data_IF_979573845658
#
_entry.id   IF_979573845658
#
_cell.length_a   1.000
_cell.length_b   1.000
_cell.length_c   1.000
_cell.angle_alpha   90.00
_cell.angle_beta   90.00
_cell.angle_gamma   90.00
#
_symmetry.space_group_name_H-M   'P 1'
#
loop_
_entity.id
_entity.type
_entity.pdbx_description
1 polymer ?
#
# COMPACT_ATOMS: atom_id res chain seq x y z
N UNK A 1 -12.34 11.26 -18.46
CA UNK A 1 -12.27 11.39 -17.42
C UNK A 1 -11.19 11.90 -16.59
N UNK A 2 -11.11 12.74 -16.04
CA UNK A 2 -10.20 12.97 -15.04
C UNK A 2 -9.83 12.46 -14.07
N UNK A 3 -9.09 11.84 -14.15
CA UNK A 3 -8.73 10.75 -12.62
C UNK A 3 -7.92 11.82 -11.76
N UNK A 4 -8.63 12.56 -10.85
CA UNK A 4 -8.62 13.54 -9.91
C UNK A 4 -7.01 13.23 -9.34
N UNK A 5 -6.55 14.19 -9.22
CA UNK A 5 -4.90 14.05 -8.79
C UNK A 5 -4.74 13.90 -7.38
N UNK A 6 -5.81 13.47 -6.49
CA UNK A 6 -5.92 13.52 -5.26
C UNK A 6 -5.36 12.52 -4.36
N UNK A 7 -3.56 12.56 -4.19
CA UNK A 7 -2.85 11.66 -3.64
C UNK A 7 -2.96 11.51 -2.16
N UNK A 8 -4.25 11.93 -1.34
CA UNK A 8 -4.17 12.18 0.02
C UNK A 8 -4.44 10.53 0.43
N UNK A 9 -3.71 9.77 1.16
CA UNK A 9 -3.72 8.63 1.47
C UNK A 9 -5.46 7.91 2.03
N UNK A 10 -5.96 7.19 1.57
CA UNK A 10 -7.26 6.28 2.41
C UNK A 10 -7.24 5.68 3.13
N UNK A 11 -6.33 4.38 3.02
CA UNK A 11 -6.23 3.51 3.95
C UNK A 11 -4.65 2.83 3.43
N UNK A 12 -3.89 2.47 4.75
CA UNK A 12 -3.33 1.31 4.61
C UNK A 12 -3.17 -0.18 5.34
N UNK A 13 -2.83 -1.10 4.82
CA UNK A 13 -2.98 -2.20 5.11
C UNK A 13 -1.17 -2.83 5.55
N UNK A 14 -1.41 -3.40 6.57
CA UNK A 14 -0.10 -4.05 7.02
C UNK A 14 -0.04 -5.29 7.31
N UNK A 15 0.64 -6.34 7.04
CA UNK A 15 0.90 -7.61 7.62
C UNK A 15 2.34 -8.25 7.92
N UNK A 16 2.98 -9.01 8.62
CA UNK A 16 3.97 -10.13 8.45
C UNK A 16 3.53 -10.49 7.28
N UNK A 17 5.44 -10.95 6.39
CA UNK A 17 5.86 -11.85 5.76
C UNK A 17 7.34 -12.32 6.15
N UNK A 18 7.69 -13.24 5.56
CA UNK A 18 8.89 -13.95 5.28
C UNK A 18 9.59 -13.13 4.12
N UNK A 19 11.04 -12.99 4.57
CA UNK A 19 12.08 -12.02 3.32
C UNK A 19 12.73 -13.55 2.67
N UNK A 20 13.13 -13.41 2.09
CA UNK A 20 14.22 -14.82 1.21
C UNK A 20 15.16 -15.12 1.87
N UNK A 21 15.37 -15.04 3.06
CA UNK A 21 16.38 -15.79 4.21
C UNK A 21 15.18 -16.52 5.38
N UNK A 22 14.18 -16.06 5.20
CA UNK A 22 13.10 -16.82 6.30
C UNK A 22 12.81 -15.98 7.50
N UNK A 23 13.04 -14.91 7.15
CA UNK A 23 13.02 -13.69 8.65
C UNK A 23 12.03 -12.74 8.20
N UNK A 24 11.43 -12.95 9.41
CA UNK A 24 10.10 -11.69 9.35
C UNK A 24 10.37 -10.06 9.16
N UNK A 25 9.55 -9.88 8.07
CA UNK A 25 9.33 -8.35 7.56
C UNK A 25 8.18 -7.89 7.53
N UNK A 26 8.09 -7.00 7.11
CA UNK A 26 6.86 -6.33 6.97
C UNK A 26 6.34 -5.86 5.58
N UNK A 27 5.20 -6.16 4.98
CA UNK A 27 4.74 -5.74 3.82
C UNK A 27 3.53 -4.61 3.96
N UNK A 28 3.39 -3.78 3.20
CA UNK A 28 2.41 -2.52 3.17
C UNK A 28 1.56 -2.30 2.06
N UNK A 29 0.24 -2.42 2.09
CA UNK A 29 -0.62 -1.72 0.83
C UNK A 29 -0.84 -0.65 1.16
N UNK A 30 -0.64 0.39 0.18
CA UNK A 30 -1.15 2.02 0.71
C UNK A 30 -2.41 2.18 -0.58
N UNK A 31 -3.77 2.57 -0.15
CA UNK A 31 -4.76 3.10 -1.22
C UNK A 31 -4.44 4.50 -0.83
N UNK A 32 -4.56 5.28 -1.92
CA UNK A 32 -5.11 6.43 -2.20
C UNK A 32 -6.46 6.67 -2.63
N UNK A 33 -6.76 7.89 -2.02
CA UNK A 33 -8.30 8.69 -2.57
C UNK A 33 -8.74 8.97 -4.33
N UNK A 34 -7.79 8.76 -5.15
CA UNK A 34 -8.10 8.18 -6.31
C UNK A 34 -7.83 7.30 -7.04
N UNK A 35 -8.01 5.89 -6.18
CA UNK A 35 -7.73 4.80 -6.64
C UNK A 35 -6.59 3.85 -7.17
N UNK A 36 -5.20 4.37 -6.55
CA UNK A 36 -3.93 4.63 -7.49
C UNK A 36 -3.67 3.35 -5.39
N UNK A 37 -3.20 2.08 -6.06
CA UNK A 37 -2.50 1.04 -4.82
C UNK A 37 -0.65 0.74 -5.15
N UNK A 38 -0.27 0.97 -4.10
CA UNK A 38 1.18 0.58 -3.97
C UNK A 38 1.72 0.25 -2.93
#
# INVERSE_FOLDING_TARGET
MERSLNSSIENIHAREILDSRGNPTIEVDVYLCNGIMG
#
